data_IF_822900323114
#
_entry.id   IF_822900323114
#
_cell.length_a   1.000
_cell.length_b   1.000
_cell.length_c   1.000
_cell.angle_alpha   90.00
_cell.angle_beta   90.00
_cell.angle_gamma   90.00
#
_symmetry.space_group_name_H-M   'P 1'
#
loop_
_entity.id
_entity.type
_entity.pdbx_description
1 polymer ?
#
# COMPACT_ATOMS: atom_id res chain seq x y z
N UNK A 1 53.67 7.38 23.94
CA UNK A 1 51.96 7.76 23.26
C UNK A 1 51.86 7.23 22.55
N UNK A 2 51.13 6.00 23.21
CA UNK A 2 50.42 5.06 21.95
C UNK A 2 49.09 4.61 22.20
N UNK A 3 48.69 4.92 23.19
CA UNK A 3 47.35 5.06 24.46
C UNK A 3 46.04 5.92 23.24
N UNK A 4 46.48 6.91 23.07
CA UNK A 4 45.30 7.98 22.52
C UNK A 4 45.01 7.83 21.14
N UNK A 5 46.05 6.61 20.17
CA UNK A 5 45.79 6.74 18.50
C UNK A 5 44.56 5.79 18.46
N UNK A 6 44.71 4.40 19.15
CA UNK A 6 43.82 3.10 18.96
C UNK A 6 42.38 3.82 19.50
N UNK A 7 41.98 4.25 20.40
CA UNK A 7 40.64 4.49 20.44
C UNK A 7 40.09 5.99 19.70
N UNK A 8 40.90 6.55 18.89
CA UNK A 8 40.32 7.39 18.05
C UNK A 8 40.63 7.10 16.70
N UNK A 9 41.00 6.26 16.21
CA UNK A 9 40.77 5.22 15.12
C UNK A 9 39.64 4.33 15.29
N UNK A 10 39.24 3.98 16.19
CA UNK A 10 38.11 3.11 16.60
C UNK A 10 36.83 3.87 16.49
N UNK A 11 36.91 5.44 17.06
CA UNK A 11 35.71 5.89 16.92
C UNK A 11 35.66 6.58 15.98
N UNK A 12 36.27 6.77 14.99
CA UNK A 12 36.76 6.84 13.13
C UNK A 12 35.59 6.26 12.70
N UNK A 13 36.42 4.68 12.61
CA UNK A 13 35.82 4.12 11.84
C UNK A 13 34.03 3.93 12.22
N UNK A 14 33.43 3.93 13.73
CA UNK A 14 32.13 3.89 14.10
C UNK A 14 31.39 4.99 13.53
N UNK A 15 31.81 6.16 13.25
CA UNK A 15 31.95 7.90 12.78
C UNK A 15 31.37 7.13 11.04
N UNK A 16 32.21 6.41 10.75
CA UNK A 16 32.10 6.60 9.28
C UNK A 16 31.06 5.42 8.90
N UNK A 17 31.01 4.28 9.40
CA UNK A 17 29.98 3.04 9.49
C UNK A 17 28.39 4.08 9.85
N UNK A 18 28.23 4.76 10.71
CA UNK A 18 27.30 5.66 11.20
C UNK A 18 26.87 6.60 9.68
N UNK A 19 27.94 7.45 9.37
CA UNK A 19 27.96 8.10 8.10
C UNK A 19 27.09 7.66 7.21
N UNK A 20 28.16 6.33 7.26
CA UNK A 20 27.35 5.69 5.54
C UNK A 20 25.96 5.31 5.36
N UNK A 21 25.66 4.23 6.96
CA UNK A 21 24.20 4.15 7.34
C UNK A 21 23.24 4.97 7.09
N UNK A 22 23.38 6.25 7.50
CA UNK A 22 22.37 7.80 7.61
C UNK A 22 22.54 7.20 5.89
N UNK A 23 23.70 8.00 5.56
CA UNK A 23 23.69 8.43 3.84
C UNK A 23 22.47 7.12 3.01
N UNK A 24 23.04 6.13 3.89
CA UNK A 24 22.17 4.87 2.74
C UNK A 24 20.36 4.81 3.05
N UNK A 25 19.91 5.31 4.34
CA UNK A 25 18.63 5.27 4.30
C UNK A 25 18.29 6.93 3.96
N UNK A 26 19.20 7.39 3.61
CA UNK A 26 18.44 8.90 2.63
C UNK A 26 18.29 8.95 1.17
N UNK A 27 19.30 7.98 0.69
CA UNK A 27 19.09 7.83 -0.56
C UNK A 27 18.28 6.23 -1.26
N UNK A 28 17.79 5.82 -0.32
CA UNK A 28 16.78 4.74 -0.84
C UNK A 28 15.46 5.29 -1.00
N UNK A 29 15.40 5.15 -2.75
CA UNK A 29 14.42 5.44 -3.23
C UNK A 29 12.94 4.67 -2.73
N UNK A 30 12.18 5.38 -1.83
CA UNK A 30 10.78 4.92 -1.69
C UNK A 30 10.35 3.60 -3.01
N UNK A 31 10.26 2.66 -3.43
CA UNK A 31 9.31 2.10 -4.37
C UNK A 31 7.67 2.47 -4.11
N UNK A 32 7.17 2.66 -4.67
CA UNK A 32 6.00 3.43 -4.93
C UNK A 32 5.51 2.58 -6.07
N UNK A 33 3.89 2.77 -6.13
CA UNK A 33 3.37 1.66 -7.12
C UNK A 33 2.95 2.63 -8.12
N UNK A 34 3.29 2.45 -9.83
CA UNK A 34 2.52 3.07 -10.82
C UNK A 34 1.18 3.75 -10.34
N UNK A 35 1.92 5.22 -11.23
CA UNK A 35 0.94 6.22 -11.21
C UNK A 35 -0.43 6.37 -12.39
N UNK A 36 -0.43 4.92 -13.39
CA UNK A 36 -1.20 4.40 -14.11
C UNK A 36 -2.50 4.59 -13.80
N UNK A 37 -3.06 4.39 -12.38
CA UNK A 37 -4.22 4.34 -11.97
C UNK A 37 -5.05 5.96 -11.14
N UNK A 38 -4.07 6.64 -11.38
CA UNK A 38 -4.17 8.26 -10.58
C UNK A 38 -5.29 8.97 -11.34
N UNK A 39 -5.56 8.68 -12.56
CA UNK A 39 -6.38 9.51 -13.49
C UNK A 39 -7.81 9.20 -12.46
N UNK A 40 -8.55 8.21 -11.87
CA UNK A 40 -9.80 7.35 -12.17
C UNK A 40 -10.32 8.41 -10.95
N UNK A 41 -11.66 8.90 -11.48
CA UNK A 41 -12.44 9.63 -10.48
C UNK A 41 -13.09 8.71 -9.72
N UNK A 42 -12.64 8.60 -8.40
CA UNK A 42 -13.16 7.46 -6.89
C UNK A 42 -14.65 8.35 -6.29
N UNK A 43 -14.73 9.70 -6.24
CA UNK A 43 -15.71 10.82 -6.37
C UNK A 43 -17.05 10.19 -6.85
N UNK A 44 -16.72 9.61 -8.39
CA UNK A 44 -17.78 9.16 -9.60
C UNK A 44 -18.29 8.28 -8.99
N UNK A 45 -17.23 7.08 -9.06
CA UNK A 45 -17.53 5.81 -8.76
C UNK A 45 -18.07 6.22 -7.04
N UNK A 46 -17.97 6.35 -6.36
CA UNK A 46 -18.95 6.35 -5.04
C UNK A 46 -19.74 6.83 -4.83
N UNK A 47 -20.48 7.69 -5.85
CA UNK A 47 -21.68 8.70 -5.88
C UNK A 47 -22.32 7.81 -7.14
N UNK A 48 -21.98 6.67 -8.04
CA UNK A 48 -22.79 5.76 -8.64
C UNK A 48 -22.97 4.53 -8.59
N UNK A 49 -24.33 4.32 -7.78
CA UNK A 49 -24.45 2.98 -7.37
C UNK A 49 -24.02 1.69 -8.17
N UNK A 50 -24.62 1.74 -9.26
CA UNK A 50 -24.31 0.98 -10.55
C UNK A 50 -22.69 0.39 -10.47
N UNK A 51 -22.04 1.49 -10.80
CA UNK A 51 -20.18 1.27 -10.92
C UNK A 51 -19.83 0.66 -9.55
N UNK A 52 -20.23 1.23 -8.70
CA UNK A 52 -19.60 1.17 -7.15
C UNK A 52 -20.16 -0.20 -7.04
N UNK A 53 -21.03 -0.61 -7.16
CA UNK A 53 -21.78 -2.21 -6.85
C UNK A 53 -20.85 -3.31 -7.94
N UNK A 54 -20.01 -2.62 -9.24
CA UNK A 54 -19.32 -3.89 -10.35
C UNK A 54 -17.90 -3.94 -9.19
N UNK A 55 -17.40 -2.73 -9.17
CA UNK A 55 -16.36 -2.31 -8.39
C UNK A 55 -16.18 -3.35 -7.12
N UNK A 56 -17.37 -3.23 -6.40
CA UNK A 56 -17.23 -3.92 -4.98
C UNK A 56 -17.34 -5.68 -5.01
N UNK A 57 -18.55 -6.04 -6.29
CA UNK A 57 -18.51 -7.47 -6.85
C UNK A 57 -17.51 -8.09 -6.77
N UNK A 58 -16.51 -7.05 -8.35
CA UNK A 58 -15.30 -7.64 -8.32
C UNK A 58 -14.18 -7.74 -6.93
N UNK A 59 -14.28 -6.52 -5.95
CA UNK A 59 -13.10 -6.75 -4.98
C UNK A 59 -13.66 -8.31 -4.23
N UNK A 60 -14.93 -8.57 -4.37
CA UNK A 60 -15.54 -9.70 -3.11
C UNK A 60 -14.97 -11.04 -4.04
N UNK A 61 -15.05 -10.97 -4.80
CA UNK A 61 -14.82 -11.97 -5.75
C UNK A 61 -16.13 -12.45 -6.33
N UNK A 62 -17.30 -11.79 -5.61
CA UNK A 62 -18.69 -12.56 -6.27
C UNK A 62 -18.97 -12.46 -7.92
N UNK A 63 -18.37 -11.58 -8.93
CA UNK A 63 -18.41 -10.91 -10.32
C UNK A 63 -17.18 -11.14 -10.80
N UNK A 64 -16.45 -11.45 -12.14
CA UNK A 64 -15.53 -11.24 -12.30
C UNK A 64 -15.40 -9.46 -12.48
N UNK A 65 -14.17 -8.90 -12.92
CA UNK A 65 -13.82 -7.51 -12.82
C UNK A 65 -14.30 -7.12 -14.34
N UNK A 66 -14.85 -6.03 -14.66
CA UNK A 66 -15.13 -5.82 -15.98
C UNK A 66 -14.31 -5.34 -16.71
N UNK A 67 -12.80 -4.59 -15.63
CA UNK A 67 -11.71 -4.14 -16.79
C UNK A 67 -10.53 -4.27 -16.07
N UNK A 68 -9.47 -4.29 -16.74
CA UNK A 68 -8.19 -4.45 -16.64
C UNK A 68 -7.72 -3.94 -15.18
N UNK A 69 -8.05 -2.49 -15.36
CA UNK A 69 -8.27 -1.55 -14.33
C UNK A 69 -8.72 -1.63 -13.00
N UNK A 70 -9.97 -2.20 -13.01
CA UNK A 70 -10.68 -2.91 -11.67
C UNK A 70 -9.61 -4.23 -11.35
N UNK A 71 -9.39 -4.66 -11.93
CA UNK A 71 -8.56 -5.90 -11.83
C UNK A 71 -7.22 -5.36 -10.74
N UNK A 72 -6.53 -4.21 -11.63
CA UNK A 72 -5.20 -4.15 -10.81
C UNK A 72 -5.40 -3.37 -9.52
N UNK A 73 -6.66 -2.30 -9.29
CA UNK A 73 -6.91 -1.56 -8.44
C UNK A 73 -7.15 -2.59 -7.24
N UNK A 74 -8.04 -3.84 -7.56
CA UNK A 74 -8.46 -4.86 -6.67
C UNK A 74 -7.54 -5.02 -5.98
N UNK A 75 -6.22 -5.81 -6.97
CA UNK A 75 -5.22 -6.03 -6.29
C UNK A 75 -4.17 -5.43 -5.10
N UNK A 76 -4.22 -3.88 -5.49
CA UNK A 76 -3.60 -3.01 -5.06
C UNK A 76 -3.97 -3.10 -3.70
N UNK A 77 -5.54 -2.46 -3.63
CA UNK A 77 -6.04 -2.44 -3.06
C UNK A 77 -5.88 -3.20 -1.37
N UNK A 78 -5.48 -4.33 -1.52
CA UNK A 78 -5.79 -5.58 0.37
C UNK A 78 -4.29 -4.90 0.57
N UNK A 79 -3.16 -5.11 -0.26
CA UNK A 79 -1.73 -4.48 0.12
C UNK A 79 -1.86 -2.73 0.57
N UNK A 80 -2.19 -1.90 0.08
CA UNK A 80 -2.50 -0.60 0.41
C UNK A 80 -3.30 -0.39 1.45
N UNK A 81 -4.03 -0.96 2.11
CA UNK A 81 -4.84 -1.00 3.10
C UNK A 81 -3.91 -1.64 4.55
N UNK A 82 -3.92 -2.27 4.27
CA UNK A 82 -2.96 -3.19 5.26
C UNK A 82 -1.67 -2.40 5.45
N UNK A 83 -0.88 -1.96 4.79
CA UNK A 83 0.59 -1.35 4.85
C UNK A 83 0.19 0.08 5.27
N UNK A 84 -1.43 0.88 5.25
CA UNK A 84 -1.44 1.98 5.63
C UNK A 84 -0.89 2.98 4.62
N UNK A 85 -0.84 2.50 3.06
CA UNK A 85 -0.40 3.12 1.67
C UNK A 85 1.25 3.46 1.56
N UNK A 86 1.70 2.65 2.48
CA UNK A 86 3.17 2.86 2.50
C UNK A 86 4.12 3.07 1.20
N UNK A 87 3.38 2.89 -0.17
CA UNK A 87 4.37 2.37 -1.16
C UNK A 87 3.23 3.44 -2.20
N UNK A 88 1.82 4.58 -1.27
CA UNK A 88 0.81 4.74 -2.67
C UNK A 88 1.60 6.05 -3.00
N UNK A 89 0.98 6.83 -4.44
CA UNK A 89 1.15 8.18 -4.64
C UNK A 89 0.06 9.13 -3.73
N UNK A 90 0.50 10.02 -3.76
CA UNK A 90 -0.74 11.11 -3.16
C UNK A 90 -1.93 10.98 -3.41
N UNK A 91 -2.31 10.77 -4.76
CA UNK A 91 -3.27 10.59 -5.17
C UNK A 91 -4.07 9.56 -4.62
N UNK A 92 -3.53 8.45 -4.90
CA UNK A 92 -3.65 6.83 -4.17
C UNK A 92 -4.12 6.99 -2.72
N UNK A 93 -3.48 7.81 -1.96
CA UNK A 93 -3.19 8.01 -0.76
C UNK A 93 -5.04 8.66 -0.66
N UNK A 94 -5.18 9.75 -1.17
CA UNK A 94 -6.36 10.29 -1.00
C UNK A 94 -7.70 9.94 -1.75
N UNK A 95 -7.74 8.94 -2.37
CA UNK A 95 -8.17 7.91 -3.23
C UNK A 95 -8.52 6.65 -2.15
N UNK A 96 -7.63 6.51 -1.63
CA UNK A 96 -7.97 5.07 -0.66
C UNK A 96 -8.44 6.05 0.71
N UNK A 97 -8.63 6.98 1.24
CA UNK A 97 -8.94 7.80 2.57
C UNK A 97 -10.80 7.74 2.40
N UNK A 98 -11.01 8.51 0.64
CA UNK A 98 -12.22 8.94 0.32
C UNK A 98 -13.26 7.47 0.33
N UNK A 99 -12.28 6.57 -0.18
CA UNK A 99 -13.12 5.09 -0.32
C UNK A 99 -13.75 4.70 1.54
N UNK A 100 -12.71 5.09 2.11
CA UNK A 100 -12.86 4.02 3.55
C UNK A 100 -13.87 4.93 4.25
N UNK A 101 -13.88 6.35 3.85
CA UNK A 101 -14.60 7.42 4.83
C UNK A 101 -15.82 7.07 4.24
N UNK A 102 -16.32 6.98 3.10
CA UNK A 102 -17.47 6.62 2.38
C UNK A 102 -18.24 5.36 2.71
N UNK A 103 -17.19 4.48 2.60
CA UNK A 103 -17.95 3.19 3.09
C UNK A 103 -18.28 2.78 4.44
N UNK A 104 -17.14 3.61 5.76
CA UNK A 104 -17.41 3.49 6.90
C UNK A 104 -18.93 4.44 7.21
N UNK A 105 -19.24 5.29 6.75
CA UNK A 105 -19.99 6.53 6.88
C UNK A 105 -21.76 5.83 6.20
N UNK A 106 -21.38 5.64 5.09
CA UNK A 106 -22.56 5.15 4.42
C UNK A 106 -23.27 3.95 4.13
N UNK A 107 -22.72 2.90 4.66
CA UNK A 107 -22.62 1.12 4.26
C UNK A 107 -21.72 0.33 5.27
N UNK A 108 -21.68 0.62 6.20
CA UNK A 108 -20.57 -0.21 7.51
C UNK A 108 -20.65 -0.82 7.47
N UNK A 109 -22.02 -2.18 6.82
CA UNK A 109 -21.83 -3.70 7.26
C UNK A 109 -21.17 -4.15 5.87
N UNK A 110 -20.95 -3.43 4.70
CA UNK A 110 -20.41 -3.40 3.42
C UNK A 110 -18.61 -2.98 3.95
N UNK A 111 -18.86 -2.44 4.78
CA UNK A 111 -17.19 -1.82 4.97
C UNK A 111 -16.49 -3.12 5.94
N UNK A 112 -17.03 -3.72 7.13
CA UNK A 112 -16.82 -4.70 7.77
C UNK A 112 -16.06 -6.35 6.58
N UNK A 113 -17.31 -6.27 5.57
CA UNK A 113 -16.96 -7.23 4.58
C UNK A 113 -15.54 -7.38 4.02
N UNK A 114 -15.25 -5.92 3.20
CA UNK A 114 -14.44 -5.38 2.83
C UNK A 114 -12.79 -5.83 3.44
N UNK A 115 -13.12 -5.10 4.85
CA UNK A 115 -11.68 -5.15 5.85
C UNK A 115 -11.88 -6.63 6.01
N UNK A 116 -12.93 -7.60 6.30
CA UNK A 116 -12.71 -8.99 5.98
C UNK A 116 -11.69 -9.75 4.75
N UNK A 117 -11.89 -9.46 3.76
CA UNK A 117 -11.71 -9.88 2.36
C UNK A 117 -10.51 -9.25 2.16
N UNK A 118 -9.67 -8.52 2.25
CA UNK A 118 -8.70 -7.49 2.52
C UNK A 118 -7.66 -8.54 3.52
N UNK A 119 -8.13 -9.43 4.43
CA UNK A 119 -7.02 -9.90 5.09
C UNK A 119 -7.46 -11.27 4.42
N UNK A 120 -7.95 -11.78 4.06
CA UNK A 120 -8.63 -13.06 3.30
C UNK A 120 -7.20 -12.87 1.79
N UNK A 121 -7.26 -12.05 1.30
CA UNK A 121 -6.43 -11.67 0.04
C UNK A 121 -5.31 -11.59 0.13
N UNK A 122 -4.96 -11.10 1.62
CA UNK A 122 -3.13 -11.47 2.10
C UNK A 122 -2.38 -12.26 2.33
N UNK A 123 -3.81 -13.28 2.69
CA UNK A 123 -3.19 -14.66 3.30
C UNK A 123 -2.81 -15.16 1.89
N UNK A 124 -4.28 -15.41 0.89
CA UNK A 124 -3.93 -15.75 -0.46
C UNK A 124 -2.28 -15.61 -1.13
N UNK A 125 -2.35 -14.67 -1.19
CA UNK A 125 -0.90 -13.78 -1.35
C UNK A 125 0.11 -14.21 -0.86
N UNK A 126 0.01 -14.36 0.27
CA UNK A 126 1.35 -14.60 1.29
C UNK A 126 1.48 -16.62 0.95
N UNK A 127 0.55 -17.26 1.06
CA UNK A 127 0.31 -18.50 0.63
C UNK A 127 0.97 -18.88 -0.91
N UNK A 128 0.54 -18.12 -1.74
CA UNK A 128 0.92 -18.43 -3.48
C UNK A 128 2.22 -18.33 -3.72
N UNK A 129 2.83 -17.22 -2.47
CA UNK A 129 4.12 -16.73 -2.76
C UNK A 129 5.52 -17.99 -2.09
N UNK A 130 4.93 -18.66 -1.19
CA UNK A 130 5.69 -20.02 -0.08
C UNK A 130 5.48 -21.37 -0.76
N UNK A 131 5.07 -21.31 -2.09
CA UNK A 131 5.15 -22.46 -3.10
C UNK A 131 5.70 -22.20 -4.11
N UNK A 132 6.25 -21.14 -4.68
CA UNK A 132 7.83 -20.75 -5.91
C UNK A 132 8.54 -20.34 -5.49
#
# INVERSE_FOLDING_TARGET
SIITVVPMTQLSRIALIIAMNVLMCVLAEEERYSDQYDYIDIQFILQNKEIREEYYNCFMEIAPCKTPEQEGIAELFSEAFQTQCRKCTKKQTENLNLVTDWFVKNEPELWKLIVAKTVEKMKKKAASNADG
#
